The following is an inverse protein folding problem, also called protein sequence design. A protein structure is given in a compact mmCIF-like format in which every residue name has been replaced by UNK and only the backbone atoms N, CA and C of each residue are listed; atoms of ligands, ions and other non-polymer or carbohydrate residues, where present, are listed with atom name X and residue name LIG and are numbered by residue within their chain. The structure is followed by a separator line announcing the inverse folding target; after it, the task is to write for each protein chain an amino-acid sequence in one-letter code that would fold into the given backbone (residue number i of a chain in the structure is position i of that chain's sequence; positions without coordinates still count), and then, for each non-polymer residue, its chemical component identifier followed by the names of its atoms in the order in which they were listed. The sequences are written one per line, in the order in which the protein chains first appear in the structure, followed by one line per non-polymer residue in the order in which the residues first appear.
data_IF_287447474772
#
_entry.id   IF_287447474772
#
_cell.length_a   1.000
_cell.length_b   1.000
_cell.length_c   1.000
_cell.angle_alpha   90.00
_cell.angle_beta   90.00
_cell.angle_gamma   90.00
#
_symmetry.space_group_name_H-M   'P 1'
#
loop_
_entity.id
_entity.type
_entity.pdbx_description
1 polymer ?
#
# COMPACT_ATOMS: atom_id res chain seq x y z
N UNK A 1 22.47 -4.27 0.43
CA UNK A 1 20.97 -4.23 0.78
C UNK A 1 20.10 -5.16 0.70
N UNK A 2 19.15 -5.57 1.30
CA UNK A 2 17.80 -6.34 0.78
C UNK A 2 17.14 -5.77 -0.28
N UNK A 3 17.00 -6.39 -1.56
CA UNK A 3 15.78 -5.81 -2.30
C UNK A 3 14.53 -6.08 -2.13
N UNK A 4 13.58 -5.24 -2.22
CA UNK A 4 12.20 -5.95 -1.99
C UNK A 4 11.20 -6.22 -3.21
N UNK A 5 10.53 -6.85 -3.15
CA UNK A 5 9.74 -6.92 -4.34
C UNK A 5 8.35 -6.62 -3.88
N UNK A 6 7.51 -5.58 -4.61
CA UNK A 6 6.11 -4.82 -4.66
C UNK A 6 5.67 -4.68 -5.91
N UNK A 7 4.73 -4.43 -5.48
CA UNK A 7 3.70 -3.62 -6.76
C UNK A 7 2.89 -2.26 -6.59
N UNK A 8 2.80 -1.48 -7.62
CA UNK A 8 1.91 -0.39 -7.43
C UNK A 8 1.14 -0.26 -8.62
N UNK A 9 0.24 0.62 -8.79
CA UNK A 9 -0.81 0.73 -10.14
C UNK A 9 -0.47 2.42 -10.37
N UNK A 10 -1.04 2.31 -11.86
CA UNK A 10 -1.11 3.42 -12.59
C UNK A 10 -1.86 3.43 -13.67
N UNK A 11 -2.34 4.65 -14.11
CA UNK A 11 -2.78 4.78 -15.37
C UNK A 11 -1.72 5.80 -16.47
N UNK A 12 -0.78 6.33 -15.82
CA UNK A 12 0.49 6.21 -16.61
C UNK A 12 1.62 5.56 -16.84
N UNK A 13 1.96 5.86 -18.59
CA UNK A 13 3.81 5.39 -18.69
C UNK A 13 4.48 6.30 -18.22
N UNK A 14 5.46 5.62 -17.53
CA UNK A 14 6.76 6.76 -16.58
C UNK A 14 7.90 5.89 -16.30
N UNK A 15 9.16 6.71 -16.79
CA UNK A 15 10.41 5.50 -16.29
C UNK A 15 10.79 5.99 -14.89
N UNK A 16 10.56 6.90 -13.95
CA UNK A 16 10.62 7.23 -12.68
C UNK A 16 9.47 7.49 -12.09
N UNK A 17 9.65 7.04 -10.75
CA UNK A 17 8.74 7.38 -9.91
C UNK A 17 8.19 8.95 -9.22
N UNK A 18 7.34 9.28 -8.85
CA UNK A 18 7.06 10.74 -7.70
C UNK A 18 8.13 10.54 -6.68
N UNK A 19 9.07 11.13 -5.59
CA UNK A 19 9.12 11.33 -4.02
C UNK A 19 7.93 10.95 -3.83
N UNK A 20 8.32 9.98 -2.64
CA UNK A 20 6.53 9.70 -1.48
C UNK A 20 5.94 8.48 -2.78
N UNK A 21 6.13 8.03 -3.06
CA UNK A 21 5.84 7.00 -4.13
C UNK A 21 5.13 5.74 -3.05
N UNK A 22 3.69 5.11 -3.12
CA UNK A 22 3.44 4.14 -2.40
C UNK A 22 3.74 2.91 -3.37
N UNK A 23 3.93 1.80 -2.33
CA UNK A 23 4.00 0.35 -2.76
C UNK A 23 3.58 -0.85 -2.06
N UNK A 24 3.07 -1.78 -2.18
CA UNK A 24 2.32 -2.81 -1.72
C UNK A 24 2.60 -4.40 -1.54
N UNK A 25 1.70 -4.79 -1.58
CA UNK A 25 1.25 -6.53 -2.44
C UNK A 25 0.47 -6.13 -3.49
N UNK A 26 0.63 -7.27 -4.58
CA UNK A 26 0.12 -6.97 -5.75
C UNK A 26 -1.43 -7.06 -5.66
N UNK A 27 -2.41 -7.67 -4.53
CA UNK A 27 -3.92 -7.19 -4.59
C UNK A 27 -3.93 -6.18 -3.93
N UNK A 28 -3.10 -5.19 -3.27
CA UNK A 28 -3.27 -3.69 -2.82
C UNK A 28 -2.91 -2.99 -4.07
N UNK A 29 -2.15 -3.00 -4.89
CA UNK A 29 -1.90 -2.26 -5.90
C UNK A 29 -3.16 -2.64 -7.01
N UNK A 30 -3.53 -4.11 -7.53
CA UNK A 30 -5.06 -4.40 -8.05
C UNK A 30 -6.15 -3.12 -7.60
N UNK A 31 -6.50 -3.16 -5.90
CA UNK A 31 -7.79 -2.47 -5.90
C UNK A 31 -7.25 -0.91 -6.05
N UNK A 32 -5.98 -0.58 -5.89
CA UNK A 32 -5.89 0.92 -6.71
C UNK A 32 -5.86 0.71 -8.18
N UNK A 33 -5.78 0.14 -9.19
CA UNK A 33 -5.10 0.15 -9.93
C UNK A 33 -6.85 0.72 -10.99
N UNK A 34 -6.71 2.30 -11.71
CA UNK A 34 -7.93 2.57 -12.21
C UNK A 34 -8.12 1.94 -13.86
N UNK A 35 -9.26 1.70 -14.23
CA UNK A 35 -9.59 1.27 -15.23
C UNK A 35 -8.60 1.58 -16.51
N UNK A 36 -8.39 0.87 -17.30
CA UNK A 36 -7.19 1.17 -18.15
C UNK A 36 -6.09 1.47 -17.72
N UNK A 37 -5.50 0.99 -16.40
CA UNK A 37 -4.45 0.85 -15.65
C UNK A 37 -3.88 -0.08 -16.14
N UNK A 38 -2.45 0.12 -15.27
CA UNK A 38 -1.69 -1.22 -15.65
C UNK A 38 -0.78 -1.70 -13.94
N UNK A 39 -0.22 -2.59 -14.00
CA UNK A 39 0.49 -3.09 -12.45
C UNK A 39 1.96 -2.96 -13.14
N UNK A 40 2.53 -2.31 -11.86
CA UNK A 40 4.21 -1.90 -12.22
C UNK A 40 4.54 -3.34 -11.27
N UNK A 41 5.46 -4.21 -11.24
CA UNK A 41 6.52 -5.18 -10.41
C UNK A 41 7.62 -4.07 -10.06
N UNK A 42 8.01 -3.93 -8.98
CA UNK A 42 9.00 -3.13 -8.16
C UNK A 42 9.86 -3.75 -7.26
N UNK A 43 11.11 -3.57 -7.79
CA UNK A 43 12.13 -3.82 -6.52
C UNK A 43 12.42 -2.25 -5.76
N UNK A 44 12.51 -2.18 -4.65
CA UNK A 44 12.68 -1.46 -3.69
C UNK A 44 14.25 -1.76 -3.16
N UNK A 45 14.92 -0.44 -3.08
CA UNK A 45 16.17 -0.64 -2.30
C UNK A 45 16.07 0.24 -1.22
N UNK A 46 15.70 -0.33 0.05
CA UNK A 46 15.32 0.61 0.97
C UNK A 46 16.03 0.05 2.49
N UNK A 47 16.74 0.67 2.50
CA UNK A 47 17.98 0.05 3.78
C UNK A 47 17.78 0.49 5.35
N UNK A 48 17.19 1.80 5.29
CA UNK A 48 16.55 2.11 6.91
C UNK A 48 15.49 2.37 6.89
N UNK A 49 14.11 1.70 6.99
CA UNK A 49 12.85 2.90 6.82
C UNK A 49 11.88 2.38 7.93
N UNK A 50 11.65 3.88 8.36
CA UNK A 50 10.93 3.94 9.59
C UNK A 50 9.35 3.26 9.87
N UNK A 51 9.54 2.57 10.72
CA UNK A 51 8.28 1.45 10.87
C UNK A 51 7.20 2.25 11.51
N UNK A 52 6.25 2.75 11.02
CA UNK A 52 5.13 3.19 11.55
C UNK A 52 3.49 2.73 11.46
N UNK A 53 2.94 2.84 12.22
CA UNK A 53 1.32 2.62 12.02
C UNK A 53 0.25 2.89 11.21
N UNK A 54 0.00 2.32 10.70
CA UNK A 54 -1.36 2.94 9.33
C UNK A 54 -2.39 3.50 10.21
N UNK A 55 -2.47 4.86 9.51
CA UNK A 55 -3.98 5.17 10.36
C UNK A 55 -4.74 6.15 9.53
N UNK A 56 -5.10 5.70 8.11
CA UNK A 56 -5.53 5.87 7.13
C UNK A 56 -4.94 7.32 6.33
N UNK A 57 -4.21 7.22 6.55
CA UNK A 57 -3.37 8.75 5.25
C UNK A 57 -2.49 9.37 6.20
N UNK A 58 -1.52 9.34 4.48
CA UNK A 58 -0.15 10.27 5.05
C UNK A 58 0.02 11.64 4.68
N UNK A 59 0.49 12.40 5.50
CA UNK A 59 0.88 13.80 5.55
C UNK A 59 2.12 13.71 4.76
N UNK A 60 2.46 14.27 3.26
CA UNK A 60 3.82 15.00 2.87
C UNK A 60 4.77 15.53 3.99
N UNK A 61 4.49 16.63 4.50
CA UNK A 61 4.85 17.31 5.72
C UNK A 61 5.73 16.45 7.05
N UNK A 62 5.06 15.31 6.91
CA UNK A 62 5.64 14.63 8.13
C UNK A 62 6.13 13.40 7.44
N UNK A 63 6.13 12.84 5.91
CA UNK A 63 7.34 12.40 5.06
C UNK A 63 8.59 13.18 5.07
N UNK A 64 8.27 14.13 4.62
CA UNK A 64 9.74 14.80 4.35
C UNK A 64 10.13 15.29 6.10
N UNK A 65 10.00 15.36 6.92
CA UNK A 65 10.24 15.35 7.90
C UNK A 65 10.97 13.69 8.26
N UNK A 66 10.86 13.16 8.24
CA UNK A 66 11.04 11.83 8.19
C UNK A 66 12.42 11.91 7.38
N UNK A 67 12.15 12.34 5.93
CA UNK A 67 13.27 12.21 5.17
C UNK A 67 14.57 12.66 5.84
N UNK A 68 14.29 13.65 6.07
CA UNK A 68 15.34 14.79 6.67
C UNK A 68 15.84 14.45 7.71
N UNK A 69 15.00 13.37 9.07
CA UNK A 69 16.07 12.43 9.89
C UNK A 69 17.03 11.86 9.08
N UNK A 70 17.12 11.26 8.11
CA UNK A 70 17.86 9.89 7.69
C UNK A 70 16.95 8.76 7.00
N UNK A 71 16.00 8.75 7.61
CA UNK A 71 15.38 7.64 6.81
C UNK A 71 14.76 7.42 5.57
N UNK A 72 15.30 6.27 4.98
CA UNK A 72 15.09 6.20 3.39
C UNK A 72 13.36 5.83 3.09
N UNK A 73 12.57 5.90 3.92
CA UNK A 73 11.04 5.42 3.67
C UNK A 73 10.49 5.25 5.06
N UNK A 74 9.18 4.71 4.41
CA UNK A 74 8.04 4.31 5.62
C UNK A 74 7.66 2.70 4.87
N UNK A 75 8.03 2.06 6.26
CA UNK A 75 6.93 0.57 6.03
C UNK A 75 5.77 0.56 7.22
N UNK A 76 4.89 0.07 6.83
CA UNK A 76 3.69 -0.04 7.94
C UNK A 76 2.85 -1.20 7.62
N UNK A 77 2.35 -1.96 8.67
CA UNK A 77 1.28 -3.00 8.07
C UNK A 77 -0.45 -1.80 7.38
N UNK A 78 -0.56 -2.20 6.09
CA UNK A 78 -1.76 -1.51 5.62
C UNK A 78 -3.02 -2.38 6.13
N UNK A 79 -4.03 -1.66 6.29
CA UNK A 79 -5.00 -1.75 7.28
C UNK A 79 -6.45 -2.33 6.58
N UNK A 80 -6.51 -1.78 5.14
CA UNK A 80 -7.54 -2.20 4.09
C UNK A 80 -7.38 -2.31 3.16
N UNK A 81 -6.46 -2.31 2.07
CA UNK A 81 -5.71 -2.89 0.62
C UNK A 81 -5.45 -4.24 0.70
N UNK A 82 -6.45 -4.91 -0.50
CA UNK A 82 -5.90 -6.21 -0.38
C UNK A 82 -6.68 -7.45 0.61
N UNK A 83 -6.74 -6.61 1.48
CA UNK A 83 -7.84 -7.57 2.30
C UNK A 83 -9.61 -7.62 1.64
N UNK A 84 -9.78 -8.98 1.89
CA UNK A 84 -11.19 -9.64 1.23
C UNK A 84 -12.25 -8.98 1.87
N UNK A 85 -13.28 -8.54 1.51
CA UNK A 85 -14.31 -8.07 2.45
C UNK A 85 -14.67 -9.09 3.50
N UNK A 86 -14.67 -10.05 3.12
CA UNK A 86 -15.29 -11.20 3.97
C UNK A 86 -14.28 -11.68 5.30
N UNK A 87 -12.67 -11.00 4.81
CA UNK A 87 -11.94 -11.61 6.03
C UNK A 87 -12.14 -10.56 7.44
N UNK A 88 -13.05 -8.86 6.89
CA UNK A 88 -13.11 -7.83 7.58
C UNK A 88 -14.56 -8.28 8.70
N UNK A 89 -15.80 -8.53 7.76
CA UNK A 89 -16.51 -9.46 7.90
C UNK A 89 -16.16 -10.41 9.52
N UNK A 90 -15.42 -11.35 9.08
CA UNK A 90 -15.07 -12.41 10.27
C UNK A 90 -14.44 -11.80 11.28
N UNK A 91 -13.93 -11.00 10.98
CA UNK A 91 -12.78 -9.91 12.09
C UNK A 91 -13.92 -8.95 12.96
N UNK A 92 -15.06 -8.75 12.24
CA UNK A 92 -16.28 -7.54 13.46
C UNK A 92 -16.47 -8.39 13.92
N UNK A 93 -16.79 -9.68 13.52
CA UNK A 93 -17.99 -10.86 14.65
C UNK A 93 -17.27 -10.68 15.73
N UNK A 94 -15.30 -10.74 15.91
CA UNK A 94 -14.84 -11.14 17.24
C UNK A 94 -14.48 -10.13 17.79
N UNK A 95 -14.09 -9.01 16.99
CA UNK A 95 -13.71 -7.18 17.42
C UNK A 95 -13.99 -6.53 17.33
N UNK A 96 -14.88 -5.27 18.56
CA UNK A 96 -15.28 -4.42 18.38
C UNK A 96 -14.65 -2.82 17.62
N UNK A 97 -13.66 -2.99 17.72
CA UNK A 97 -13.12 -2.38 16.94
C UNK A 97 -11.84 -2.57 16.34
N UNK A 98 -11.52 -3.09 15.38
CA UNK A 98 -10.29 -3.74 14.73
C UNK A 98 -9.16 -3.01 14.64
N UNK A 99 -9.68 -1.56 14.15
CA UNK A 99 -8.75 -0.12 14.02
C UNK A 99 -7.83 0.15 15.08
N UNK A 100 -8.28 -0.16 16.23
CA UNK A 100 -7.99 -0.01 17.44
C UNK A 100 -6.61 -0.99 17.90
N UNK A 101 -6.98 -2.40 16.94
CA UNK A 101 -6.06 -3.15 17.42
C UNK A 101 -3.99 -2.82 17.43
N UNK A 102 -3.37 -2.98 18.32
CA UNK A 102 -1.89 -3.17 17.68
C UNK A 102 -1.43 -4.24 16.56
N UNK A 103 -0.35 -3.79 15.38
CA UNK A 103 -0.29 -4.53 14.35
C UNK A 103 -0.24 -5.88 14.49
N UNK A 104 0.44 -6.55 15.19
CA UNK A 104 0.41 -7.55 15.67
C UNK A 104 -0.97 -8.77 16.32
N UNK A 105 -1.91 -7.77 16.49
CA UNK A 105 -3.21 -8.34 17.21
C UNK A 105 -4.11 -8.06 15.89
N UNK A 106 -4.01 -6.84 14.91
CA UNK A 106 -4.17 -6.85 13.71
C UNK A 106 -4.20 -8.09 12.42
N UNK A 107 -3.08 -8.21 12.28
CA UNK A 107 -2.92 -9.53 11.66
C UNK A 107 -2.88 -10.75 11.83
N UNK A 108 -3.26 -11.28 13.01
CA UNK A 108 -3.63 -11.90 13.86
C UNK A 108 -5.07 -12.04 13.28
N UNK A 109 -6.03 -11.13 13.52
CA UNK A 109 -7.33 -10.86 13.05
C UNK A 109 -7.89 -10.88 11.80
N UNK A 110 -6.82 -10.38 10.76
CA UNK A 110 -6.67 -10.70 9.61
C UNK A 110 -5.25 -11.18 8.90
N UNK A 111 -5.17 -12.31 8.82
CA UNK A 111 -3.86 -12.48 8.23
C UNK A 111 -3.33 -12.21 6.55
N UNK A 112 -4.61 -12.01 6.57
CA UNK A 112 -4.25 -11.22 4.19
C UNK A 112 -3.83 -10.19 4.48
N UNK A 113 -3.96 -9.26 5.44
CA UNK A 113 -2.92 -7.92 5.80
C UNK A 113 -1.87 -8.07 5.58
N UNK A 114 -1.06 -7.29 4.45
CA UNK A 114 0.42 -7.43 4.18
C UNK A 114 0.97 -5.73 3.97
N UNK A 115 2.26 -5.66 4.47
CA UNK A 115 3.22 -4.46 4.51
C UNK A 115 2.82 -3.65 3.17
N UNK A 116 3.25 -2.28 3.28
CA UNK A 116 3.12 -1.31 2.02
C UNK A 116 4.15 -0.35 2.55
N UNK A 117 5.12 0.58 1.80
CA UNK A 117 6.17 1.03 2.07
C UNK A 117 5.76 2.36 1.20
N UNK A 118 6.11 3.06 1.65
CA UNK A 118 6.80 4.86 1.12
C UNK A 118 7.69 5.05 0.76
N UNK A 119 8.17 4.89 -0.01
CA UNK A 119 9.81 5.47 -0.32
C UNK A 119 9.99 6.57 -1.04
N UNK A 120 11.07 7.95 -0.61
CA UNK A 120 11.23 9.00 -0.27
C UNK A 120 11.99 9.16 -1.58
N UNK A 121 12.70 8.75 -1.62
CA UNK A 121 13.98 8.52 -3.37
C UNK A 121 13.26 7.80 -4.27
N UNK A 122 12.95 8.25 -5.76
CA UNK A 122 12.22 7.54 -6.37
C UNK A 122 13.53 6.81 -6.53
N UNK A 123 14.80 6.86 -6.99
CA UNK A 123 15.70 6.23 -7.43
C UNK A 123 15.76 4.86 -6.56
N UNK A 124 15.50 4.86 -5.03
CA UNK A 124 15.43 3.33 -4.76
C UNK A 124 14.49 2.62 -4.93
N UNK A 125 13.70 3.27 -6.26
CA UNK A 125 12.21 2.25 -6.73
C UNK A 125 12.64 1.98 -8.15
N UNK A 126 12.92 0.51 -8.39
CA UNK A 126 13.12 0.23 -10.26
C UNK A 126 12.11 -0.74 -10.22
N UNK A 127 11.43 -0.33 -11.56
CA UNK A 127 10.34 -1.14 -12.29
C UNK A 127 11.24 -2.20 -13.32
N UNK A 128 10.46 -3.32 -12.56
CA UNK A 128 11.14 -4.99 -12.87
C UNK A 128 10.04 -5.31 -14.28
N UNK A 129 9.18 -5.33 -13.90
CA UNK A 129 7.92 -5.83 -14.67
C UNK A 129 6.74 -4.57 -15.46
N UNK A 130 6.78 -4.23 -16.01
CA UNK A 130 4.74 -4.67 -16.50
C UNK A 130 3.71 -5.42 -16.61
N UNK A 131 2.77 -5.53 -16.00
CA UNK A 131 1.50 -6.60 -15.80
C UNK A 131 0.10 -5.73 -16.17
N UNK A 132 -0.33 -6.36 -16.57
CA UNK A 132 -2.40 -6.16 -17.06
C UNK A 132 -2.65 -6.30 -15.49
N UNK A 133 -3.54 -5.88 -15.23
CA UNK A 133 -4.63 -5.91 -14.40
C UNK A 133 -5.27 -7.68 -14.39
N UNK A 134 -5.65 -8.13 -13.26
CA UNK A 134 -6.23 -9.27 -13.55
C UNK A 134 -7.75 -9.00 -14.49
N UNK A 135 -8.14 -9.45 -15.52
CA UNK A 135 -9.48 -9.43 -15.97
C UNK A 135 -10.16 -10.25 -15.15
N UNK A 136 -11.49 -9.49 -14.55
CA UNK A 136 -12.45 -9.52 -13.31
C UNK A 136 -13.68 -8.58 -13.71
N UNK A 137 -14.74 -8.90 -13.94
CA UNK A 137 -15.54 -8.58 -14.07
C UNK A 137 -16.47 -7.53 -13.34
N UNK A 138 -16.79 -6.01 -14.38
CA UNK A 138 -17.30 -5.19 -14.03
C UNK A 138 -16.62 -4.25 -12.49
N UNK A 139 -15.59 -3.39 -12.82
CA UNK A 139 -15.30 -2.44 -12.66
C UNK A 139 -16.62 -1.18 -12.50
N UNK A 140 -17.91 -1.40 -12.15
CA UNK A 140 -18.96 -0.73 -11.39
C UNK A 140 -18.92 -0.67 -10.14
N UNK A 141 -19.00 0.63 -10.17
CA UNK A 141 -18.51 1.61 -9.20
C UNK A 141 -18.93 1.43 -7.75
N UNK A 142 -17.57 1.74 -7.05
CA UNK A 142 -17.25 1.64 -5.41
C UNK A 142 -16.22 3.10 -5.46
N UNK A 143 -16.62 4.34 -6.10
CA UNK A 143 -16.06 5.66 -5.25
C UNK A 143 -16.65 6.53 -5.02
N UNK A 144 -17.76 6.50 -4.14
CA UNK A 144 -18.88 7.72 -3.95
C UNK A 144 -19.11 7.69 -2.20
N UNK A 145 -18.78 6.49 -1.29
CA UNK A 145 -19.41 6.63 -0.34
C UNK A 145 -18.59 6.45 1.37
N UNK A 146 -17.27 6.36 0.98
CA UNK A 146 -16.70 6.07 2.34
C UNK A 146 -15.80 7.97 2.60
N UNK A 147 -16.23 8.92 1.63
CA UNK A 147 -15.69 10.07 2.38
C UNK A 147 -16.22 11.09 2.87
N UNK A 148 -17.22 10.38 3.37
CA UNK A 148 -18.63 11.51 3.75
C UNK A 148 -19.12 10.70 5.07
N UNK A 149 -18.40 10.22 6.18
CA UNK A 149 -18.57 10.54 7.64
C UNK A 149 -17.55 10.39 9.18
#
# INVERSE_FOLDING_TARGET
MPRIRVWHATAADFDTFAPFSHFGSRAQAEMRCPPGGHLLEVELLVADPKTMKDTGGWDERQLKRLQKQGWDGVRYLNRYEGIPQSAFERARAKYANIDRLSDANFQKALPEASESWIVFDPRNAKIIAKHEPAEGEGSASLSAELCNA
#
